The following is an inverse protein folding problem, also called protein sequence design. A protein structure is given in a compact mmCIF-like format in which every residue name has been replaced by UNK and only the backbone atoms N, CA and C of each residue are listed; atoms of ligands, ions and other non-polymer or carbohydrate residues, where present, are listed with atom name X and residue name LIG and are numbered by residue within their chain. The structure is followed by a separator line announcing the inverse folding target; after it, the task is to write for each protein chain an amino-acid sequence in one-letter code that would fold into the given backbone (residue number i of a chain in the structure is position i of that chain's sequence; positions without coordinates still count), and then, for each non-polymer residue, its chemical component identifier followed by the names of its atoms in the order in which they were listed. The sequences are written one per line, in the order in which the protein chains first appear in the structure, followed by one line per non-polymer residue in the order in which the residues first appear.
data_IF_301767449962
#
_entry.id   IF_301767449962
#
_cell.length_a   1.000
_cell.length_b   1.000
_cell.length_c   1.000
_cell.angle_alpha   90.00
_cell.angle_beta   90.00
_cell.angle_gamma   90.00
#
_symmetry.space_group_name_H-M   'P 1'
#
loop_
_entity.id
_entity.type
_entity.pdbx_description
1 polymer ?
#
# COMPACT_ATOMS: atom_id res chain seq x y z
N UNK A 1 39.79 -49.40 -12.13
CA UNK A 1 38.75 -49.20 -10.93
C UNK A 1 37.62 -48.06 -11.43
N UNK A 2 36.45 -48.73 -10.94
CA UNK A 2 35.32 -47.70 -11.25
C UNK A 2 35.05 -46.57 -10.08
N UNK A 3 35.12 -45.30 -10.44
CA UNK A 3 33.74 -44.63 -9.61
C UNK A 3 33.15 -43.59 -10.74
N UNK A 4 32.45 -44.31 -11.33
CA UNK A 4 31.19 -43.25 -11.84
C UNK A 4 30.55 -42.33 -11.07
N UNK A 5 30.58 -40.91 -11.23
CA UNK A 5 29.52 -39.80 -11.29
C UNK A 5 29.12 -39.20 -12.05
N UNK A 6 27.52 -39.48 -12.68
CA UNK A 6 26.73 -38.75 -13.47
C UNK A 6 26.42 -37.49 -13.04
N UNK A 7 25.81 -36.48 -14.03
CA UNK A 7 24.78 -35.05 -13.54
C UNK A 7 24.78 -33.91 -12.94
N UNK A 8 24.87 -32.94 -13.21
CA UNK A 8 23.64 -32.39 -13.75
C UNK A 8 23.67 -31.12 -14.22
N UNK A 9 23.22 -30.95 -15.52
CA UNK A 9 23.29 -29.52 -15.98
C UNK A 9 21.49 -28.96 -15.31
N UNK A 10 21.56 -28.04 -14.51
CA UNK A 10 20.34 -27.58 -14.36
C UNK A 10 20.11 -26.00 -14.81
N UNK A 11 19.84 -25.38 -16.20
CA UNK A 11 19.53 -24.47 -16.20
C UNK A 11 18.20 -23.71 -15.35
N UNK A 12 18.76 -23.02 -14.36
CA UNK A 12 17.83 -22.12 -13.67
C UNK A 12 18.00 -21.23 -13.20
N UNK A 13 18.71 -20.01 -13.70
CA UNK A 13 18.43 -18.88 -12.73
C UNK A 13 18.09 -17.09 -13.71
N UNK A 14 17.15 -17.76 -14.22
CA UNK A 14 16.05 -16.71 -14.50
C UNK A 14 15.06 -15.94 -13.71
N UNK A 15 16.11 -15.55 -12.93
CA UNK A 15 15.00 -15.69 -11.54
C UNK A 15 14.04 -14.26 -11.82
N UNK A 16 12.70 -14.71 -12.02
CA UNK A 16 11.75 -14.24 -11.71
C UNK A 16 11.30 -13.17 -10.56
N UNK A 17 11.80 -12.15 -11.66
CA UNK A 17 11.21 -10.49 -10.23
C UNK A 17 10.09 -10.96 -10.01
N UNK A 18 9.60 -11.68 -8.87
CA UNK A 18 8.45 -11.10 -8.54
C UNK A 18 8.46 -9.46 -8.06
N UNK A 19 7.85 -8.68 -8.66
CA UNK A 19 7.69 -7.45 -8.00
C UNK A 19 7.21 -7.82 -6.51
N UNK A 20 7.77 -7.44 -5.70
CA UNK A 20 7.40 -7.69 -4.21
C UNK A 20 6.45 -6.28 -4.47
N UNK A 21 5.03 -7.23 -4.25
CA UNK A 21 3.69 -6.34 -3.87
C UNK A 21 4.26 -5.70 -2.54
N UNK A 22 4.88 -4.29 -2.67
CA UNK A 22 5.49 -3.94 -1.10
C UNK A 22 4.05 -3.84 -0.94
N UNK A 23 3.78 -3.76 0.70
CA UNK A 23 2.48 -4.43 1.40
C UNK A 23 1.38 -2.67 1.62
N UNK A 24 0.85 -2.23 0.24
CA UNK A 24 0.24 -0.94 0.17
C UNK A 24 -0.37 -0.47 1.06
N UNK A 25 -0.16 0.57 2.11
CA UNK A 25 -0.87 1.46 3.42
C UNK A 25 -1.94 2.43 2.55
N UNK A 26 -3.10 2.27 2.74
CA UNK A 26 -4.00 2.81 2.30
C UNK A 26 -4.87 3.38 3.50
N UNK A 27 -5.25 4.93 3.31
CA UNK A 27 -6.16 5.74 4.31
C UNK A 27 -7.80 5.91 3.84
N UNK A 28 -8.49 5.15 3.83
CA UNK A 28 -9.66 5.30 3.93
C UNK A 28 -10.54 6.27 4.29
N UNK A 29 -11.57 7.26 3.51
CA UNK A 29 -12.02 7.71 4.24
C UNK A 29 -13.93 7.97 4.02
N UNK A 30 -14.42 8.13 5.39
CA UNK A 30 -15.99 7.39 4.95
C UNK A 30 -16.86 8.70 5.15
N UNK A 31 -17.44 9.21 3.67
CA UNK A 31 -18.15 10.11 3.69
C UNK A 31 -19.65 9.65 3.93
N UNK A 32 -20.14 10.34 4.68
CA UNK A 32 -21.61 10.65 4.70
C UNK A 32 -22.59 10.57 3.77
N UNK A 33 -23.20 9.76 3.26
CA UNK A 33 -24.12 9.56 2.02
C UNK A 33 -25.21 10.49 2.09
N UNK A 34 -25.92 10.95 3.40
CA UNK A 34 -26.95 11.91 3.34
C UNK A 34 -26.51 13.18 3.41
N UNK A 35 -25.35 13.65 3.29
CA UNK A 35 -24.35 14.75 3.40
C UNK A 35 -24.25 15.28 1.16
N UNK A 36 -23.57 13.72 0.96
CA UNK A 36 -23.66 13.98 -0.47
C UNK A 36 -24.69 14.78 -1.33
N UNK A 37 -25.86 13.76 -0.91
CA UNK A 37 -27.01 14.61 -1.76
C UNK A 37 -27.50 16.01 -1.36
N UNK A 38 -26.75 16.47 -0.54
CA UNK A 38 -27.41 18.24 0.09
C UNK A 38 -26.24 18.94 -0.12
N UNK A 39 -25.16 18.72 -0.04
CA UNK A 39 -23.50 19.81 -0.10
C UNK A 39 -23.34 19.90 -1.63
N UNK A 40 -22.97 21.20 -1.99
CA UNK A 40 -21.77 20.83 -3.18
C UNK A 40 -20.84 19.87 -3.07
N UNK A 41 -20.18 19.49 -4.10
CA UNK A 41 -19.30 18.01 -4.34
C UNK A 41 -17.38 18.81 -3.10
N UNK A 42 -17.95 20.04 -3.68
CA UNK A 42 -16.47 20.77 -3.42
C UNK A 42 -16.86 21.03 -1.87
N UNK A 43 -17.69 20.77 -1.03
CA UNK A 43 -17.71 21.24 0.41
C UNK A 43 -17.46 19.45 1.03
N UNK A 44 -18.21 18.35 0.62
CA UNK A 44 -17.76 17.20 1.11
C UNK A 44 -16.50 16.75 0.40
N UNK A 45 -15.91 17.26 -0.60
CA UNK A 45 -14.35 16.86 -0.62
C UNK A 45 -13.41 17.53 0.07
N UNK A 46 -14.16 18.68 0.52
CA UNK A 46 -12.93 19.46 1.49
C UNK A 46 -12.88 18.52 3.02
N UNK A 47 -14.35 18.20 3.28
CA UNK A 47 -14.31 17.85 4.63
C UNK A 47 -13.44 16.17 4.98
N UNK A 48 -13.35 15.38 3.61
CA UNK A 48 -12.89 14.54 3.52
C UNK A 48 -11.27 14.73 3.59
N UNK A 49 -10.77 15.81 2.63
CA UNK A 49 -9.07 16.04 3.14
C UNK A 49 -9.06 16.55 4.66
N UNK A 50 -10.08 17.30 5.35
CA UNK A 50 -9.99 17.85 6.62
C UNK A 50 -10.03 16.66 7.70
N UNK A 51 -10.74 15.51 7.45
CA UNK A 51 -10.21 14.39 8.07
C UNK A 51 -9.05 13.44 7.44
N UNK A 52 -8.78 13.33 6.49
CA UNK A 52 -7.35 13.16 6.58
C UNK A 52 -6.06 13.25 6.55
N UNK A 53 -6.03 14.81 6.49
CA UNK A 53 -5.15 15.00 7.51
C UNK A 53 -5.06 15.35 9.03
N UNK A 54 -6.29 15.27 9.91
CA UNK A 54 -6.14 15.27 11.01
C UNK A 54 -6.01 13.89 11.67
N UNK A 55 -6.14 13.15 10.74
CA UNK A 55 -5.88 11.36 11.43
C UNK A 55 -4.71 10.90 11.21
N UNK A 56 -4.03 11.88 10.32
CA UNK A 56 -2.58 12.04 9.98
C UNK A 56 -1.99 12.33 10.99
N UNK A 57 -2.12 13.93 11.27
CA UNK A 57 -1.63 14.38 12.54
C UNK A 57 -1.58 13.79 14.14
N UNK A 58 -2.68 13.31 14.14
CA UNK A 58 -2.95 12.57 14.92
C UNK A 58 -2.18 11.41 15.78
N UNK A 59 -2.17 10.61 14.64
CA UNK A 59 -1.15 9.47 14.76
C UNK A 59 0.13 9.55 13.66
N UNK A 60 0.62 10.58 14.00
CA UNK A 60 2.03 11.33 13.51
C UNK A 60 3.17 10.27 13.38
N UNK A 61 3.08 9.78 14.39
CA UNK A 61 4.33 8.94 14.86
C UNK A 61 3.82 7.71 14.99
N UNK A 62 2.96 7.27 14.47
CA UNK A 62 2.57 5.93 14.02
C UNK A 62 3.55 4.90 13.24
N UNK A 63 3.94 3.85 13.25
CA UNK A 63 4.46 3.52 11.99
C UNK A 63 3.79 3.16 10.86
N UNK A 64 1.88 2.82 10.62
CA UNK A 64 1.73 3.22 10.04
C UNK A 64 1.26 3.91 9.10
N UNK A 65 0.91 5.31 9.41
CA UNK A 65 1.09 6.96 9.11
C UNK A 65 2.72 6.98 8.55
N UNK A 66 3.50 6.80 9.25
CA UNK A 66 5.02 7.22 8.83
C UNK A 66 5.39 6.46 7.33
N UNK A 67 5.10 4.84 7.18
CA UNK A 67 5.01 4.23 5.76
C UNK A 67 4.07 4.80 4.99
N UNK A 68 2.79 5.18 5.46
CA UNK A 68 2.13 5.84 4.37
C UNK A 68 2.31 7.07 3.93
N UNK A 69 3.08 7.96 4.97
CA UNK A 69 3.60 9.82 4.33
C UNK A 69 5.38 9.26 3.78
N UNK A 70 5.75 8.69 3.58
CA UNK A 70 7.10 8.44 3.46
C UNK A 70 7.52 7.54 2.42
N UNK A 71 6.38 6.50 2.28
CA UNK A 71 6.75 5.54 0.81
C UNK A 71 6.08 6.50 -0.95
#
# INVERSE_FOLDING_TARGET
MSTDETTNLSVSDVGERKAEDEDVVVQYVVLRRDLIDKWPLGSVVTQGCHASVAAIWQHKDDSSTLRYCYT
#
